data_IF_442987563052
#
_entry.id   IF_442987563052
#
_cell.length_a   1.000
_cell.length_b   1.000
_cell.length_c   1.000
_cell.angle_alpha   90.00
_cell.angle_beta   90.00
_cell.angle_gamma   90.00
#
_symmetry.space_group_name_H-M   'P 1'
#
loop_
_entity.id
_entity.type
_entity.pdbx_description
1 polymer ?
#
# COMPACT_ATOMS: atom_id res chain seq x y z
N UNK A 1 -2.91 -12.84 9.44
CA UNK A 1 -2.83 -11.09 8.68
C UNK A 1 -3.41 -11.28 7.47
N UNK A 2 -4.28 -10.28 7.33
CA UNK A 2 -5.09 -9.65 6.27
C UNK A 2 -4.05 -9.32 4.98
N UNK A 3 -3.73 -9.81 4.02
CA UNK A 3 -3.44 -9.97 2.90
C UNK A 3 -4.09 -9.35 1.32
N UNK A 4 -5.25 -9.16 1.02
CA UNK A 4 -5.86 -8.37 0.44
C UNK A 4 -5.40 -7.00 0.59
N UNK A 5 -4.76 -6.17 -0.53
CA UNK A 5 -4.50 -4.75 -0.45
C UNK A 5 -5.87 -3.81 0.20
N UNK A 6 -7.07 -3.74 -0.67
CA UNK A 6 -8.16 -2.92 0.19
C UNK A 6 -8.36 -3.23 1.29
N UNK A 7 -8.62 -4.77 1.73
CA UNK A 7 -8.87 -4.62 2.84
C UNK A 7 -7.99 -4.39 4.27
N UNK A 8 -6.53 -4.56 3.88
CA UNK A 8 -5.48 -4.32 4.47
C UNK A 8 -5.36 -2.59 5.03
N UNK A 9 -5.11 -1.90 3.51
CA UNK A 9 -5.55 -0.62 3.49
C UNK A 9 -6.59 -0.24 4.45
N UNK A 10 -7.90 0.11 4.29
CA UNK A 10 -9.11 0.05 5.03
C UNK A 10 -8.61 -0.26 6.51
N UNK A 11 -8.20 -1.68 7.13
CA UNK A 11 -7.94 -1.72 8.18
C UNK A 11 -6.89 -0.23 8.97
N UNK A 12 -5.84 -0.27 7.75
CA UNK A 12 -4.71 0.61 8.47
C UNK A 12 -5.97 2.28 8.34
N UNK A 13 -6.63 2.48 7.74
CA UNK A 13 -6.99 3.88 7.37
C UNK A 13 -8.11 4.10 8.68
N UNK A 14 -8.79 2.82 8.89
CA UNK A 14 -9.18 3.31 10.56
C UNK A 14 -8.64 3.34 11.82
N UNK A 15 -7.39 3.53 11.74
CA UNK A 15 -6.50 3.68 12.56
C UNK A 15 -5.54 5.35 12.34
N UNK A 16 -5.63 5.67 11.31
CA UNK A 16 -5.35 7.16 10.81
C UNK A 16 -6.29 8.25 10.99
N UNK A 17 -5.41 9.31 11.49
CA UNK A 17 -6.42 10.33 10.91
C UNK A 17 -6.18 11.71 10.46
N UNK A 18 -5.10 11.24 9.38
CA UNK A 18 -4.55 12.02 8.31
C UNK A 18 -4.29 11.09 6.94
N UNK A 19 -4.64 11.80 5.75
CA UNK A 19 -4.23 11.26 4.72
C UNK A 19 -5.64 10.23 3.95
N UNK A 20 -6.55 10.12 4.54
CA UNK A 20 -7.55 9.26 4.84
C UNK A 20 -7.82 8.92 3.36
N UNK A 21 -8.59 10.03 2.45
CA UNK A 21 -9.13 10.00 1.35
C UNK A 21 -7.84 9.35 0.12
N UNK A 22 -6.56 10.08 0.09
CA UNK A 22 -5.54 9.46 -0.47
C UNK A 22 -5.26 8.50 -0.13
N UNK A 23 -5.46 8.09 1.02
CA UNK A 23 -5.23 6.16 1.13
C UNK A 23 -6.33 5.25 0.74
N UNK A 24 -7.72 5.84 0.77
CA UNK A 24 -8.70 5.34 -0.29
C UNK A 24 -8.12 4.79 -1.64
N UNK A 25 -7.81 6.04 -2.02
CA UNK A 25 -7.53 6.48 -3.69
C UNK A 25 -6.46 5.35 -4.07
N UNK A 26 -5.55 5.47 -3.50
CA UNK A 26 -4.66 4.26 -3.32
C UNK A 26 -4.54 3.20 -3.32
N UNK A 27 -5.32 2.42 -2.34
CA UNK A 27 -5.98 1.09 -2.39
C UNK A 27 -6.58 0.70 -3.75
N UNK A 28 -7.30 1.42 -4.00
CA UNK A 28 -8.46 1.03 -5.38
C UNK A 28 -7.60 1.48 -6.71
N UNK A 29 -6.70 2.26 -7.01
CA UNK A 29 -5.95 2.24 -7.64
C UNK A 29 -5.21 0.84 -8.09
N UNK A 30 -4.84 0.74 -6.64
CA UNK A 30 -3.85 -0.45 -6.53
C UNK A 30 -4.06 -1.11 -7.37
N UNK A 31 -5.52 -2.03 -6.61
CA UNK A 31 -6.44 -2.45 -7.26
C UNK A 31 -6.62 -3.19 -8.55
N UNK A 32 -7.13 -1.87 -9.05
CA UNK A 32 -7.43 -1.86 -10.61
C UNK A 32 -6.02 -1.93 -11.38
N UNK A 33 -4.84 -1.61 -11.14
CA UNK A 33 -3.83 -1.66 -11.56
C UNK A 33 -3.49 -3.72 -11.43
N UNK A 34 -3.99 -4.19 -10.66
CA UNK A 34 -3.50 -5.69 -11.04
C UNK A 34 -2.81 -5.89 -9.60
N UNK A 35 -2.45 -4.53 -8.70
CA UNK A 35 -1.76 -5.38 -7.56
C UNK A 35 -2.51 -5.65 -6.31
N UNK A 36 -3.11 -7.19 -6.04
CA UNK A 36 -4.28 -7.36 -5.20
C UNK A 36 -3.71 -7.88 -4.04
N UNK A 37 -2.51 -7.66 -3.48
CA UNK A 37 -1.83 -8.74 -2.51
C UNK A 37 -0.69 -7.72 -1.69
N UNK A 38 -1.23 -7.74 -0.02
CA UNK A 38 -0.19 -7.31 0.70
C UNK A 38 1.67 -7.19 0.05
N UNK A 39 1.74 -8.64 -0.14
CA UNK A 39 3.17 -8.96 -0.02
C UNK A 39 3.57 -8.81 -1.46
N UNK A 40 3.14 -8.68 -2.34
CA UNK A 40 3.07 -8.07 -3.71
C UNK A 40 3.40 -6.75 -3.63
N UNK A 41 2.72 -6.30 -3.27
CA UNK A 41 2.99 -4.31 -3.13
C UNK A 41 4.18 -4.23 -2.38
N UNK A 42 4.95 -4.80 -1.39
CA UNK A 42 6.03 -4.06 -0.40
C UNK A 42 6.82 -4.55 -0.96
N UNK A 43 6.78 -6.00 -1.87
CA UNK A 43 8.16 -6.04 -2.98
C UNK A 43 8.21 -5.27 -3.99
N UNK A 44 7.58 -5.10 -4.57
CA UNK A 44 7.21 -4.33 -6.42
C UNK A 44 7.95 -2.43 -5.78
N UNK A 45 7.43 -2.32 -3.91
CA UNK A 45 7.66 -0.88 -3.38
C UNK A 45 9.18 -0.67 -3.28
N UNK A 46 9.63 -2.26 -2.65
CA UNK A 46 11.24 -2.31 -2.35
C UNK A 46 11.97 -2.55 -3.48
N UNK A 47 11.81 -3.38 -4.98
CA UNK A 47 12.74 -4.18 -5.67
C UNK A 47 12.49 -2.87 -6.84
N UNK A 48 11.60 -2.32 -6.95
CA UNK A 48 10.54 -2.16 -8.74
C UNK A 48 9.93 -0.58 -8.06
N UNK A 49 9.64 -0.03 -7.65
CA UNK A 49 8.76 1.19 -7.12
C UNK A 49 8.61 2.16 -8.32
N UNK A 50 9.48 1.75 -9.40
CA UNK A 50 8.54 2.31 -10.82
C UNK A 50 7.62 1.48 -11.78
N UNK A 51 7.41 0.52 -11.17
CA UNK A 51 6.44 -0.21 -11.65
C UNK A 51 4.80 0.47 -10.66
N UNK A 52 5.15 0.23 -9.71
CA UNK A 52 4.08 1.30 -9.10
C UNK A 52 3.83 2.72 -9.02
N UNK A 53 4.88 3.22 -9.00
CA UNK A 53 4.49 4.55 -9.97
C UNK A 53 4.10 4.52 -11.77
N UNK A 54 4.16 3.12 -12.21
CA UNK A 54 3.32 3.67 -13.56
C UNK A 54 1.88 3.46 -13.86
N UNK A 55 1.23 2.38 -12.48
CA UNK A 55 0.11 2.44 -12.43
C UNK A 55 -1.07 4.14 -12.44
N UNK A 56 -1.98 4.13 -12.83
CA UNK A 56 -2.63 5.11 -13.59
C UNK A 56 -3.14 5.89 -12.23
N UNK A 57 -2.83 7.26 -11.93
CA UNK A 57 -3.50 8.08 -11.30
C UNK A 57 -2.02 7.60 -9.56
N UNK A 58 -0.88 7.05 -9.68
CA UNK A 58 -0.22 6.37 -8.38
C UNK A 58 0.75 7.75 -8.93
N UNK A 59 0.93 9.04 -7.94
CA UNK A 59 2.16 9.71 -7.73
C UNK A 59 3.07 9.36 -6.81
N UNK A 60 4.27 10.26 -6.46
CA UNK A 60 5.68 10.24 -5.96
C UNK A 60 4.73 10.14 -4.50
N UNK A 61 3.82 11.08 -4.10
CA UNK A 61 2.78 11.03 -3.08
C UNK A 61 2.22 9.73 -2.55
N UNK A 62 1.53 9.22 -3.50
CA UNK A 62 1.23 7.82 -3.21
C UNK A 62 2.18 6.41 -3.08
N UNK A 63 3.27 6.48 -4.03
CA UNK A 63 4.30 5.42 -3.76
C UNK A 63 4.74 5.81 -1.63
N UNK A 64 5.27 6.75 -1.48
CA UNK A 64 5.33 7.54 -0.24
C UNK A 64 4.61 6.80 1.06
N UNK A 65 3.19 7.07 0.69
CA UNK A 65 1.95 6.76 1.44
C UNK A 65 1.90 5.17 1.54
N UNK A 66 2.29 4.26 0.25
CA UNK A 66 1.90 3.04 0.31
C UNK A 66 3.45 2.15 0.78
N UNK A 67 4.27 3.18 1.00
CA UNK A 67 5.43 2.95 1.70
C UNK A 67 5.32 2.68 3.03
N UNK A 68 5.15 3.63 4.20
CA UNK A 68 4.21 3.77 4.82
C UNK A 68 3.29 2.64 5.48
N UNK A 69 2.51 2.12 4.84
CA UNK A 69 1.21 0.66 4.98
C UNK A 69 2.26 -0.05 5.06
N UNK A 70 2.74 0.06 4.09
CA UNK A 70 3.87 -1.53 3.83
C UNK A 70 5.18 -1.22 5.37
N UNK A 71 5.11 -0.47 5.38
CA UNK A 71 6.33 -0.92 7.13
C UNK A 71 5.33 -1.23 7.78
N UNK A 72 3.83 -0.91 8.23
CA UNK A 72 3.50 -1.34 9.33
C UNK A 72 2.71 -2.64 9.24
N UNK A 73 2.40 -3.36 7.82
CA UNK A 73 2.29 -4.76 7.27
C UNK A 73 3.15 -5.51 7.81
N UNK A 74 4.25 -4.82 7.80
CA UNK A 74 5.77 -5.91 8.20
C UNK A 74 5.98 -5.54 8.94
N UNK A 75 5.71 -4.88 10.25
CA UNK A 75 5.81 -4.63 11.79
C UNK A 75 4.86 -5.90 12.24
N UNK A 76 3.69 -5.50 11.50
CA UNK A 76 2.46 -6.71 12.01
C UNK A 76 2.77 -8.34 11.78
N UNK A 77 3.54 -8.33 10.71
CA UNK A 77 3.90 -9.46 10.22
C UNK A 77 5.09 -10.14 11.16
N UNK A 78 5.72 -9.64 11.82
CA UNK A 78 6.67 -9.99 12.40
C UNK A 78 7.90 -9.89 11.88
N UNK A 79 7.81 -9.20 10.76
CA UNK A 79 9.30 -9.34 10.18
C UNK A 79 10.59 -8.21 10.77
N UNK A 80 11.22 -8.54 11.56
CA UNK A 80 11.85 -7.47 12.61
C UNK A 80 12.77 -7.43 11.22
N UNK A 81 12.88 -5.89 11.04
CA UNK A 81 14.23 -5.17 10.28
C UNK A 81 14.84 -5.22 10.81
#
# INVERSE_FOLDING_TARGET
>A
MEKDVRRYFYSYIMRQTENISHLVRIANELYRGGVTDMDTLCELLENHPGKVRSIRNIGEKSVILAQEVCKAYRQERGDSV
#
